data_IF_886981033673
#
_entry.id   IF_886981033673
#
_cell.length_a   1.000
_cell.length_b   1.000
_cell.length_c   1.000
_cell.angle_alpha   90.00
_cell.angle_beta   90.00
_cell.angle_gamma   90.00
#
_symmetry.space_group_name_H-M   'P 1'
#
loop_
_entity.id
_entity.type
_entity.pdbx_description
1 polymer ?
#
# COMPACT_ATOMS: atom_id res chain seq x y z
N UNK A 1 -17.91 -0.06 4.97
CA UNK A 1 -16.72 0.40 5.93
C UNK A 1 -17.19 0.42 7.51
N UNK A 2 -15.97 0.38 8.66
CA UNK A 2 -16.51 0.07 9.23
C UNK A 2 -16.34 1.97 10.13
N UNK A 3 -16.58 1.76 11.33
CA UNK A 3 -16.49 3.06 12.21
C UNK A 3 -14.82 3.67 12.54
N UNK A 4 -14.12 2.80 12.65
CA UNK A 4 -12.77 2.82 12.48
C UNK A 4 -12.30 2.95 11.77
N UNK A 5 -12.49 2.79 10.75
CA UNK A 5 -12.28 3.44 9.23
C UNK A 5 -12.16 4.76 9.02
N UNK A 6 -13.31 4.85 9.25
CA UNK A 6 -13.81 6.12 9.08
C UNK A 6 -13.30 7.29 10.30
N UNK A 7 -12.84 7.01 11.50
CA UNK A 7 -12.14 7.32 12.14
C UNK A 7 -10.91 7.56 12.14
N UNK A 8 -10.60 6.87 11.28
CA UNK A 8 -9.10 6.71 10.59
C UNK A 8 -8.84 7.66 9.47
N UNK A 9 -9.46 7.89 8.92
CA UNK A 9 -9.56 8.32 7.63
C UNK A 9 -10.06 9.96 7.89
N UNK A 10 -10.99 10.38 9.16
CA UNK A 10 -10.95 11.69 9.64
C UNK A 10 -9.88 12.51 9.95
N UNK A 11 -8.82 11.30 10.86
CA UNK A 11 -7.77 11.57 11.45
C UNK A 11 -6.37 11.92 10.52
N UNK A 12 -6.20 10.91 9.66
CA UNK A 12 -5.15 11.01 8.98
C UNK A 12 -4.68 12.41 7.81
N UNK A 13 -3.77 12.96 7.40
CA UNK A 13 -3.45 13.48 7.19
C UNK A 13 -3.29 12.83 5.29
N UNK A 14 -2.98 11.58 4.86
CA UNK A 14 -2.76 10.74 3.74
C UNK A 14 -2.83 9.62 3.95
N UNK A 15 -3.05 9.20 3.31
CA UNK A 15 -3.39 7.33 3.39
C UNK A 15 -2.65 6.55 2.05
N UNK A 16 -2.01 5.74 2.30
CA UNK A 16 -1.58 4.41 1.71
C UNK A 16 -2.36 3.33 1.25
N UNK A 17 -2.86 3.19 -0.08
CA UNK A 17 -3.70 2.30 -0.30
C UNK A 17 -2.84 0.99 -0.80
N UNK A 18 -2.51 0.18 0.03
CA UNK A 18 -2.23 -1.40 -0.47
C UNK A 18 -2.97 -2.07 -1.38
N UNK A 19 -2.20 -2.95 -2.70
CA UNK A 19 -3.28 -3.78 -3.18
C UNK A 19 -2.34 -4.67 -3.48
N UNK A 20 -3.03 -5.89 -2.91
CA UNK A 20 -2.28 -7.35 -2.93
C UNK A 20 -2.55 -8.02 -4.41
N UNK A 21 -1.57 -8.55 -4.98
CA UNK A 21 -1.09 -8.81 -6.21
C UNK A 21 -1.63 -10.71 -6.52
N UNK A 22 -1.79 -10.87 -5.59
CA UNK A 22 -3.04 -12.06 -5.55
C UNK A 22 -4.27 -12.23 -6.33
N UNK A 23 -4.64 -11.08 -6.29
CA UNK A 23 -6.02 -11.12 -6.72
C UNK A 23 -6.27 -9.36 -6.86
N UNK A 24 -7.37 -9.52 -7.82
CA UNK A 24 -7.22 -8.16 -8.09
C UNK A 24 -8.81 -7.54 -7.71
N UNK A 25 -9.09 -7.17 -7.12
CA UNK A 25 -10.43 -6.47 -6.46
C UNK A 25 -10.82 -4.64 -7.11
N UNK A 26 -10.94 -4.70 -8.27
CA UNK A 26 -10.95 -3.08 -8.60
C UNK A 26 -12.36 -2.97 -8.27
N UNK A 27 -13.40 -3.19 -8.30
CA UNK A 27 -14.21 -2.83 -7.27
C UNK A 27 -14.20 -2.34 -6.03
N UNK A 28 -13.51 -3.18 -5.24
CA UNK A 28 -13.27 -3.14 -4.02
C UNK A 28 -12.37 -1.38 -3.69
N UNK A 29 -11.40 -1.55 -4.70
CA UNK A 29 -10.94 -0.15 -4.85
C UNK A 29 -11.65 1.13 -5.30
N UNK A 30 -12.12 0.80 -6.13
CA UNK A 30 -13.46 1.99 -6.24
C UNK A 30 -14.35 2.36 -5.79
N UNK A 31 -15.05 1.56 -4.55
CA UNK A 31 -15.45 1.65 -2.96
C UNK A 31 -15.17 2.08 -2.26
N UNK A 32 -13.26 2.64 -2.35
CA UNK A 32 -12.71 2.64 -1.24
C UNK A 32 -12.53 3.93 -1.68
N UNK A 33 -12.16 4.57 -2.83
CA UNK A 33 -12.23 6.09 -3.16
C UNK A 33 -13.16 6.80 -3.28
N UNK A 34 -14.37 6.03 -3.06
CA UNK A 34 -15.82 6.97 -3.14
C UNK A 34 -16.07 7.15 -1.69
N UNK A 35 -15.91 6.43 -0.58
CA UNK A 35 -15.22 7.07 0.72
C UNK A 35 -14.53 7.74 1.07
N UNK A 36 -13.45 7.86 0.86
CA UNK A 36 -12.82 8.57 0.68
C UNK A 36 -12.58 9.99 0.29
N UNK A 37 -13.55 10.17 -0.83
CA UNK A 37 -13.76 11.17 -1.57
C UNK A 37 -15.25 11.99 -0.54
N UNK A 38 -16.35 11.30 -0.03
CA UNK A 38 -17.20 11.41 0.99
C UNK A 38 -16.40 12.34 1.92
N UNK A 39 -15.47 11.44 2.52
CA UNK A 39 -14.80 11.84 4.01
C UNK A 39 -14.33 13.02 3.76
N UNK A 40 -13.33 13.09 2.66
CA UNK A 40 -12.60 14.31 2.38
C UNK A 40 -13.85 15.75 2.33
N UNK A 41 -14.84 15.55 1.62
CA UNK A 41 -15.92 16.69 0.88
C UNK A 41 -16.24 17.01 2.77
N UNK A 42 -16.87 15.94 3.51
CA UNK A 42 -17.61 16.32 4.58
C UNK A 42 -16.75 16.50 5.92
N UNK A 43 -15.83 15.60 6.31
CA UNK A 43 -15.10 15.53 7.51
C UNK A 43 -13.57 15.67 7.63
N UNK A 44 -13.06 15.86 6.59
CA UNK A 44 -11.81 15.98 6.34
C UNK A 44 -11.02 16.64 5.42
N UNK A 45 -11.42 17.29 4.60
CA UNK A 45 -10.31 18.32 3.27
C UNK A 45 -9.29 18.22 2.94
N UNK A 46 -8.27 17.91 4.07
CA UNK A 46 -7.30 18.21 3.83
C UNK A 46 -6.65 16.66 3.61
N UNK A 47 -7.32 15.38 3.49
CA UNK A 47 -7.24 14.05 3.33
C UNK A 47 -6.59 13.52 1.73
N UNK A 48 -5.58 13.39 2.17
CA UNK A 48 -5.33 12.93 0.26
C UNK A 48 -4.40 11.86 0.69
N UNK A 49 -4.88 11.20 -1.09
CA UNK A 49 -4.61 9.89 -0.94
C UNK A 49 -2.31 9.90 -1.73
N UNK A 50 -1.78 9.44 -0.52
CA UNK A 50 -0.51 9.28 -1.16
C UNK A 50 0.28 8.24 -1.89
N UNK A 51 -0.25 7.31 -2.40
CA UNK A 51 -0.26 6.64 -3.40
C UNK A 51 -0.61 5.07 -2.77
N UNK A 52 -1.14 4.46 -4.19
CA UNK A 52 -1.16 3.21 -3.81
C UNK A 52 0.12 2.12 -4.09
N UNK A 53 0.00 0.91 -3.10
CA UNK A 53 1.43 0.01 -2.87
C UNK A 53 1.17 -0.88 -3.18
N UNK A 54 1.57 -1.61 -4.18
CA UNK A 54 1.55 -3.24 -4.60
C UNK A 54 2.21 -3.74 -3.55
N UNK A 55 1.76 -5.29 -3.10
CA UNK A 55 1.88 -5.94 -2.26
C UNK A 55 2.29 -7.14 -2.77
N UNK A 56 2.57 -8.13 -1.84
CA UNK A 56 2.62 -9.48 -2.23
C UNK A 56 2.58 -10.08 -3.74
N UNK A 57 3.65 -9.05 -4.38
CA UNK A 57 4.33 -9.04 -5.49
C UNK A 57 5.13 -10.29 -5.92
N UNK A 58 4.69 -10.91 -7.12
CA UNK A 58 5.90 -11.96 -7.43
C UNK A 58 6.37 -12.12 -8.94
N UNK A 59 7.01 -11.26 -9.44
CA UNK A 59 7.57 -10.97 -10.77
C UNK A 59 7.21 -12.33 -11.69
N UNK A 60 7.41 -13.07 -11.40
CA UNK A 60 7.40 -14.41 -11.98
C UNK A 60 6.16 -15.04 -12.15
N UNK A 61 4.81 -14.58 -11.77
CA UNK A 61 3.91 -14.51 -11.96
C UNK A 61 3.18 -13.50 -13.04
N UNK A 62 2.41 -14.24 -13.61
CA UNK A 62 1.71 -13.78 -15.10
C UNK A 62 0.69 -12.52 -14.40
N UNK A 63 -0.42 -13.07 -13.66
CA UNK A 63 -1.02 -12.21 -13.07
C UNK A 63 -0.58 -10.82 -11.84
N UNK A 64 0.16 -11.05 -11.48
CA UNK A 64 0.84 -9.81 -10.14
C UNK A 64 1.26 -8.81 -11.54
N UNK A 65 1.93 -9.40 -13.00
CA UNK A 65 2.66 -8.48 -13.61
C UNK A 65 1.29 -7.63 -13.95
N UNK A 66 0.07 -8.55 -14.25
CA UNK A 66 -1.20 -7.77 -15.06
C UNK A 66 -1.81 -7.03 -13.97
N UNK A 67 -2.02 -7.28 -12.73
CA UNK A 67 -2.22 -6.32 -12.22
C UNK A 67 -1.69 -5.08 -11.72
N UNK A 68 -0.35 -4.88 -11.79
CA UNK A 68 0.51 -4.12 -11.74
C UNK A 68 0.74 -3.35 -13.22
N UNK A 69 0.29 -3.51 -14.43
CA UNK A 69 0.21 -2.75 -15.24
C UNK A 69 -1.05 -2.40 -15.25
N UNK A 70 -2.43 -3.00 -14.76
CA UNK A 70 -3.70 -2.12 -14.60
C UNK A 70 -3.77 -1.14 -13.47
N UNK A 71 -3.42 -1.47 -11.91
CA UNK A 71 -2.98 -0.36 -11.30
C UNK A 71 -2.51 0.68 -11.96
N UNK A 72 -1.18 0.86 -12.75
CA UNK A 72 -0.27 1.68 -13.17
C UNK A 72 -1.29 2.71 -14.28
N UNK A 73 -2.11 2.28 -15.04
CA UNK A 73 -2.37 2.63 -16.26
C UNK A 73 -3.64 3.32 -15.45
N UNK A 74 -4.55 2.90 -14.36
CA UNK A 74 -5.30 3.79 -14.16
C UNK A 74 -4.83 4.92 -12.99
N UNK A 75 -3.93 4.61 -11.82
CA UNK A 75 -3.60 5.97 -11.29
C UNK A 75 -2.33 6.69 -11.47
N UNK A 76 -1.15 6.12 -12.12
CA UNK A 76 -0.32 6.49 -12.94
C UNK A 76 0.72 6.82 -11.81
N UNK A 77 0.68 8.60 -11.62
CA UNK A 77 1.75 8.95 -11.01
C UNK A 77 1.50 8.63 -9.51
N UNK A 78 0.26 8.10 -9.15
CA UNK A 78 -0.65 8.00 -7.39
C UNK A 78 0.41 6.31 -7.63
N UNK A 79 0.74 5.61 -7.97
CA UNK A 79 1.39 4.53 -7.99
C UNK A 79 3.03 4.29 -7.47
N UNK A 80 2.86 3.81 -6.06
CA UNK A 80 4.62 3.91 -6.05
C UNK A 80 5.56 2.85 -6.92
N UNK A 81 6.44 3.33 -6.70
CA UNK A 81 7.94 3.02 -7.82
C UNK A 81 8.22 1.52 -6.93
N UNK A 82 8.00 1.62 -5.25
CA UNK A 82 8.67 0.55 -4.77
C UNK A 82 7.47 -0.67 -4.71
N UNK A 83 7.35 -2.30 -4.86
CA UNK A 83 6.43 -2.72 -4.43
C UNK A 83 7.02 -3.73 -3.49
N UNK A 84 6.12 -4.07 -2.73
CA UNK A 84 6.60 -5.27 -1.43
C UNK A 84 6.39 -6.76 -2.32
N UNK A 85 7.21 -7.12 -2.47
CA UNK A 85 7.73 -8.66 -2.61
C UNK A 85 6.90 -9.87 -1.82
N UNK A 86 6.30 -10.92 -2.76
CA UNK A 86 5.89 -12.26 -1.66
C UNK A 86 7.43 -12.31 -0.47
N UNK A 87 7.47 -12.43 0.60
CA UNK A 87 8.30 -13.25 1.06
C UNK A 87 8.11 -13.62 2.35
N UNK A 88 8.28 -14.79 2.81
CA UNK A 88 8.11 -15.63 4.24
C UNK A 88 8.87 -14.48 5.31
N UNK A 89 9.99 -14.27 5.62
CA UNK A 89 10.37 -13.07 6.27
C UNK A 89 9.31 -12.48 6.88
N UNK A 90 8.76 -11.70 6.27
CA UNK A 90 6.93 -10.59 6.33
C UNK A 90 6.25 -11.43 6.85
N UNK A 91 6.14 -12.58 6.69
CA UNK A 91 5.51 -13.55 7.84
C UNK A 91 5.65 -14.13 9.14
N UNK A 92 7.08 -14.27 8.98
CA UNK A 92 7.65 -14.80 9.94
C UNK A 92 8.09 -13.66 11.15
N UNK A 93 8.39 -12.64 10.57
CA UNK A 93 8.45 -11.94 12.00
C UNK A 93 7.59 -11.36 13.18
N UNK A 94 6.64 -11.20 12.86
CA UNK A 94 5.82 -11.35 13.64
C UNK A 94 5.43 -12.17 14.73
N UNK A 95 5.69 -13.42 14.77
CA UNK A 95 5.85 -14.82 14.85
C UNK A 95 7.28 -14.09 16.01
N UNK A 96 8.21 -13.95 16.44
CA UNK A 96 9.25 -13.51 16.91
C UNK A 96 9.10 -12.25 17.46
N UNK A 97 7.88 -11.53 17.80
CA UNK A 97 7.66 -10.47 18.03
C UNK A 97 8.90 -9.31 17.68
N UNK A 98 9.25 -8.96 16.40
CA UNK A 98 10.19 -8.16 16.29
C UNK A 98 9.47 -7.95 14.37
N UNK A 99 10.01 -6.00 14.19
CA UNK A 99 10.10 -6.41 12.93
C UNK A 99 11.13 -6.62 11.67
N UNK A 100 10.25 -6.91 10.58
CA UNK A 100 11.65 -7.73 9.45
C UNK A 100 12.61 -7.08 9.35
N UNK A 101 12.96 -5.51 9.44
CA UNK A 101 14.30 -5.32 10.18
C UNK A 101 15.57 -5.68 11.31
N UNK A 102 14.78 -5.97 12.00
CA UNK A 102 15.14 -6.62 13.07
C UNK A 102 15.25 -7.85 13.03
N UNK A 103 14.77 -8.59 12.42
CA UNK A 103 14.27 -10.28 12.48
C UNK A 103 15.52 -10.26 11.71
N UNK A 104 14.93 -10.15 9.79
CA UNK A 104 16.20 -10.36 8.76
C UNK A 104 16.20 -9.10 8.04
N UNK A 105 17.26 -8.13 8.24
CA UNK A 105 17.69 -6.80 7.61
C UNK A 105 18.30 -7.51 6.38
N UNK A 106 18.76 -8.58 6.33
CA UNK A 106 18.95 -8.41 4.27
C UNK A 106 17.92 -9.19 3.72
N UNK A 107 16.64 -9.58 4.20
CA UNK A 107 15.63 -10.19 3.52
C UNK A 107 15.51 -9.31 2.53
N UNK A 108 14.42 -9.97 1.22
CA UNK A 108 14.10 -9.29 0.61
C UNK A 108 12.82 -7.93 0.98
N UNK A 109 12.23 -8.62 2.10
CA UNK A 109 10.65 -7.72 2.64
C UNK A 109 11.52 -6.54 3.13
N UNK A 110 12.58 -6.61 4.18
CA UNK A 110 13.26 -5.91 4.69
C UNK A 110 13.73 -5.02 3.84
N UNK A 111 14.46 -4.63 2.68
CA UNK A 111 14.91 -4.23 1.71
C UNK A 111 13.54 -3.22 1.00
N UNK A 112 12.43 -3.83 0.96
CA UNK A 112 11.40 -3.54 0.29
C UNK A 112 10.82 -2.43 1.24
N UNK A 113 10.50 -2.49 2.39
CA UNK A 113 10.35 -1.05 3.39
C UNK A 113 10.91 -0.22 3.32
N UNK A 114 12.44 -0.64 3.26
CA UNK A 114 13.25 0.09 3.59
C UNK A 114 13.25 1.55 2.31
N UNK A 115 13.35 0.60 1.08
CA UNK A 115 13.21 1.60 -0.16
C UNK A 115 11.50 2.07 -0.09
N UNK A 116 10.48 1.87 0.56
CA UNK A 116 9.23 2.17 0.60
C UNK A 116 9.33 3.45 1.63
N UNK A 117 10.26 3.53 2.52
CA UNK A 117 10.16 4.61 3.81
C UNK A 117 11.44 5.57 2.99
N UNK A 118 11.93 5.37 2.27
CA UNK A 118 13.04 6.15 1.41
C UNK A 118 12.00 6.84 0.38
N UNK A 119 10.88 6.05 -0.34
CA UNK A 119 10.33 6.96 -1.46
C UNK A 119 9.48 7.49 -0.66
N UNK A 120 8.92 7.33 -0.03
CA UNK A 120 7.71 8.12 1.13
C UNK A 120 8.59 9.88 1.38
N UNK A 121 10.02 9.18 1.82
CA UNK A 121 10.32 10.00 2.41
C UNK A 121 10.74 11.60 1.16
N UNK A 122 11.31 11.22 0.24
CA UNK A 122 11.80 11.93 -1.23
C UNK A 122 10.58 12.66 -1.31
N UNK A 123 9.26 12.02 -1.33
CA UNK A 123 8.12 12.04 -2.01
C UNK A 123 7.73 13.53 -1.43
N UNK A 124 7.93 13.95 -0.34
CA UNK A 124 7.25 14.60 0.73
C UNK A 124 8.04 16.16 1.20
N UNK A 125 9.14 15.62 0.52
CA UNK A 125 10.38 16.71 0.47
C UNK A 125 10.35 18.02 -0.41
#
# INVERSE_FOLDING_TARGET
LGLITVNALTAADSVIIPVQCEYFALEGISKLLNTIKIIKSKLNPKLEIEGFLLTMYDSRLRLANQIYDEVKRHFQELVFKTVIQRNVKLSESPSHGLPVILYDADSTGAKNHLALAKEIIEKNN
#
